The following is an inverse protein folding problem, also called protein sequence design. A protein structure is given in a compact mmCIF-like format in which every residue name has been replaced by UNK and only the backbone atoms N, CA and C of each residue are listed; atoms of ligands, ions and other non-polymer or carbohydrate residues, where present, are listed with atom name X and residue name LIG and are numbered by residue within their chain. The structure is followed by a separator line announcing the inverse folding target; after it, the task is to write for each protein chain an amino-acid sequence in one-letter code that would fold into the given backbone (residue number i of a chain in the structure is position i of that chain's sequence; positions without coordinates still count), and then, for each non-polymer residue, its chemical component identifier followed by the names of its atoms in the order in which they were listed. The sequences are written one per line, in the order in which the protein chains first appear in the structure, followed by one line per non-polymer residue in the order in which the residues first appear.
data_IF_972188554659
#
_entry.id   IF_972188554659
#
_cell.length_a   1.000
_cell.length_b   1.000
_cell.length_c   1.000
_cell.angle_alpha   90.00
_cell.angle_beta   90.00
_cell.angle_gamma   90.00
#
_symmetry.space_group_name_H-M   'P 1'
#
loop_
_entity.id
_entity.type
_entity.pdbx_description
1 polymer ?
#
# COMPACT_ATOMS: atom_id res chain seq x y z
N UNK A 1 -28.96 8.89 6.33
CA UNK A 1 -27.45 9.01 6.04
C UNK A 1 -27.47 9.48 4.72
N UNK A 2 -26.67 10.58 3.97
CA UNK A 2 -26.47 11.24 3.17
C UNK A 2 -25.74 10.23 2.01
N UNK A 3 -25.63 10.41 1.07
CA UNK A 3 -24.88 9.44 0.11
C UNK A 3 -23.06 9.78 -0.06
N UNK A 4 -23.03 11.08 0.75
CA UNK A 4 -21.99 11.61 0.82
C UNK A 4 -20.96 11.56 1.90
N UNK A 5 -21.70 11.20 2.94
CA UNK A 5 -21.33 10.46 4.24
C UNK A 5 -20.25 9.28 4.20
N UNK A 6 -21.27 8.46 3.37
CA UNK A 6 -20.82 7.24 3.09
C UNK A 6 -19.31 7.21 2.04
N UNK A 7 -19.85 7.46 0.97
CA UNK A 7 -18.45 8.03 0.15
C UNK A 7 -17.49 8.84 0.51
N UNK A 8 -17.45 10.05 1.67
CA UNK A 8 -16.19 10.46 2.30
C UNK A 8 -15.82 9.26 3.30
N UNK A 9 -16.10 8.49 4.21
CA UNK A 9 -15.73 7.58 4.86
C UNK A 9 -15.34 6.67 4.06
N UNK A 10 -16.03 5.71 2.83
CA UNK A 10 -15.35 5.53 1.56
C UNK A 10 -13.86 5.70 1.48
N UNK A 11 -14.18 6.75 0.90
CA UNK A 11 -12.39 7.48 0.50
C UNK A 11 -11.40 7.57 1.86
N UNK A 12 -11.53 8.24 2.88
CA UNK A 12 -11.06 7.92 3.95
C UNK A 12 -10.23 6.56 4.46
N UNK A 13 -11.22 5.80 4.61
CA UNK A 13 -10.52 4.58 4.67
C UNK A 13 -9.91 3.72 3.41
N UNK A 14 -10.13 4.63 2.23
CA UNK A 14 -9.01 3.53 1.17
C UNK A 14 -7.98 4.25 0.54
N UNK A 15 -7.37 5.71 1.67
CA UNK A 15 -6.61 6.67 1.89
C UNK A 15 -5.47 6.01 2.47
N UNK A 16 -6.31 5.43 3.86
CA UNK A 16 -5.49 4.79 4.95
C UNK A 16 -4.68 3.46 4.58
N UNK A 17 -5.13 2.92 3.98
CA UNK A 17 -5.18 1.17 3.19
C UNK A 17 -3.81 1.99 2.16
N UNK A 18 -3.88 2.64 1.48
CA UNK A 18 -2.81 3.02 0.54
C UNK A 18 -1.93 3.71 1.04
N UNK A 19 -1.84 4.13 2.52
CA UNK A 19 -0.99 4.81 3.11
C UNK A 19 -0.12 3.67 3.98
N UNK A 20 -0.78 2.98 4.30
CA UNK A 20 -0.33 1.84 5.21
C UNK A 20 0.82 0.65 4.30
N UNK A 21 -0.01 0.55 3.31
CA UNK A 21 0.70 -0.27 1.79
C UNK A 21 1.81 0.41 1.46
N UNK A 22 1.79 1.74 1.27
CA UNK A 22 3.38 2.44 1.20
C UNK A 22 4.17 2.38 2.33
N UNK A 23 3.60 2.72 3.35
CA UNK A 23 4.48 2.37 4.14
C UNK A 23 5.35 1.10 4.43
N UNK A 24 4.41 0.31 4.61
CA UNK A 24 5.20 -1.46 4.35
C UNK A 24 5.95 -1.50 3.20
N UNK A 25 5.85 -0.83 2.06
CA UNK A 25 6.74 -0.80 1.11
C UNK A 25 7.44 -0.74 1.21
N UNK A 26 7.97 0.66 1.86
CA UNK A 26 9.01 1.48 2.27
C UNK A 26 9.78 0.85 3.08
N UNK A 27 9.29 0.28 4.10
CA UNK A 27 9.94 -0.55 4.94
C UNK A 27 10.25 -1.95 4.62
N UNK A 28 9.95 -2.51 3.53
CA UNK A 28 10.15 -3.92 2.80
C UNK A 28 11.34 -3.48 2.03
N UNK A 29 11.88 -2.25 1.72
CA UNK A 29 12.83 -1.86 0.99
C UNK A 29 13.92 -1.60 1.51
N UNK A 30 13.77 -0.99 2.77
CA UNK A 30 14.78 -0.22 3.76
C UNK A 30 15.67 -1.80 4.47
N UNK A 31 14.48 -3.33 4.26
CA UNK A 31 14.98 -4.15 5.05
C UNK A 31 16.21 -4.96 4.06
N UNK A 32 16.25 -4.54 2.56
CA UNK A 32 17.10 -5.27 1.49
C UNK A 32 18.19 -4.79 1.63
N UNK A 33 19.35 -6.06 1.61
CA UNK A 33 20.44 -5.83 2.05
C UNK A 33 21.44 -5.87 1.11
N UNK A 34 21.59 -6.86 -0.24
CA UNK A 34 22.28 -7.02 -0.75
C UNK A 34 21.62 -7.01 -2.33
N UNK A 35 22.18 -7.16 -3.77
CA UNK A 35 21.91 -7.01 -5.16
C UNK A 35 20.68 -7.53 -5.47
N UNK A 36 21.15 -9.11 -5.46
CA UNK A 36 20.14 -10.27 -5.25
C UNK A 36 18.66 -9.88 -4.61
N UNK A 37 18.81 -9.57 -3.49
CA UNK A 37 17.31 -9.18 -2.59
C UNK A 37 16.68 -7.90 -3.51
N UNK A 38 17.38 -7.15 -4.09
CA UNK A 38 16.89 -5.97 -4.94
C UNK A 38 16.46 -6.18 -6.22
N UNK A 39 16.89 -7.48 -7.02
CA UNK A 39 16.77 -7.49 -7.96
C UNK A 39 15.85 -8.49 -7.88
N UNK A 40 15.34 -9.43 -6.67
CA UNK A 40 14.10 -9.88 -6.59
C UNK A 40 13.13 -9.53 -6.16
N UNK A 41 12.87 -7.89 -5.59
CA UNK A 41 11.80 -7.33 -4.58
C UNK A 41 11.10 -7.15 -6.11
N UNK A 42 9.92 -7.54 -5.76
CA UNK A 42 8.88 -6.94 -6.98
C UNK A 42 7.73 -6.18 -6.39
N UNK A 43 7.73 -5.30 -6.86
CA UNK A 43 7.51 -3.95 -6.75
C UNK A 43 5.51 -3.76 -7.36
N UNK A 44 4.68 -3.49 -6.51
CA UNK A 44 3.24 -3.17 -6.96
C UNK A 44 2.95 -4.83 -6.54
N UNK A 45 3.12 -5.50 -5.95
CA UNK A 45 2.23 -6.87 -5.94
C UNK A 45 0.77 -6.05 -5.01
N UNK A 46 -0.39 -5.41 -5.55
CA UNK A 46 -1.78 -5.59 -5.48
C UNK A 46 -2.56 -6.99 -6.27
N UNK A 47 -2.50 -7.89 -5.28
CA UNK A 47 -2.98 -8.82 -5.99
C UNK A 47 -4.52 -7.90 -6.62
N UNK A 48 -4.82 -8.29 -7.32
CA UNK A 48 -6.26 -7.48 -8.23
C UNK A 48 -6.87 -9.36 -7.61
N UNK A 49 -7.50 -9.30 -6.81
CA UNK A 49 -8.68 -10.39 -6.64
C UNK A 49 -10.14 -9.52 -7.75
#
# INVERSE_FOLDING_TARGET
MALSEAAEKAMFTKGMEIHVQQRNMKKALEALNSADEILAYKVGSRSRK
#
